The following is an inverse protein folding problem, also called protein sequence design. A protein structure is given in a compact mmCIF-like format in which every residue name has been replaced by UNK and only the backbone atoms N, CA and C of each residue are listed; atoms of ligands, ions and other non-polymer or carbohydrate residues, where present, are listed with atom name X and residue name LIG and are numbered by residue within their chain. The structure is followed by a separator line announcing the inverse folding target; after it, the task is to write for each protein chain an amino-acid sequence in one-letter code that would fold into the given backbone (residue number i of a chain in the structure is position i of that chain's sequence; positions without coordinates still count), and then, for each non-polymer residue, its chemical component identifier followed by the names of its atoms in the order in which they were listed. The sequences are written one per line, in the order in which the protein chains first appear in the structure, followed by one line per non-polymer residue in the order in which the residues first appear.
data_IF_727689417694
#
_entry.id   IF_727689417694
#
_cell.length_a   1.000
_cell.length_b   1.000
_cell.length_c   1.000
_cell.angle_alpha   90.00
_cell.angle_beta   90.00
_cell.angle_gamma   90.00
#
_symmetry.space_group_name_H-M   'P 1'
#
loop_
_entity.id
_entity.type
_entity.pdbx_description
1 polymer ?
#
# COMPACT_ATOMS: atom_id res chain seq x y z
N UNK A 1 -0.60 17.80 11.22
CA UNK A 1 0.07 17.00 12.68
C UNK A 1 1.09 16.27 12.79
N UNK A 2 1.73 16.14 13.84
CA UNK A 2 2.69 15.25 13.67
C UNK A 2 2.41 13.93 14.41
N UNK A 3 2.61 13.01 13.23
CA UNK A 3 2.39 11.67 14.20
C UNK A 3 3.75 10.22 13.13
N UNK A 4 3.76 9.43 14.31
CA UNK A 4 4.78 8.18 14.03
C UNK A 4 4.36 8.17 12.32
N UNK A 5 2.92 7.85 11.89
CA UNK A 5 3.25 8.00 10.12
C UNK A 5 3.40 8.88 9.35
N UNK A 6 3.29 10.64 9.87
CA UNK A 6 3.47 11.19 9.18
C UNK A 6 4.67 11.40 8.94
N UNK A 7 5.64 11.17 10.02
CA UNK A 7 7.19 11.42 10.03
C UNK A 7 7.95 10.21 9.29
N UNK A 8 6.91 8.85 9.50
CA UNK A 8 7.44 7.76 8.58
C UNK A 8 7.19 7.83 6.78
N UNK A 9 6.20 8.61 7.03
CA UNK A 9 6.10 8.21 5.10
C UNK A 9 5.90 9.64 4.56
N UNK A 10 6.64 10.83 5.49
CA UNK A 10 6.90 11.96 5.00
C UNK A 10 5.59 12.60 4.32
N UNK A 11 4.58 13.04 4.84
CA UNK A 11 3.30 12.79 4.81
C UNK A 11 2.71 13.97 5.60
N UNK A 12 1.64 15.25 5.46
CA UNK A 12 1.47 16.31 6.37
C UNK A 12 0.68 15.91 7.28
N UNK A 13 -0.90 15.04 6.71
CA UNK A 13 -1.56 14.53 6.99
C UNK A 13 -1.80 12.56 7.40
N UNK A 14 -2.14 12.27 8.08
CA UNK A 14 -2.11 10.68 8.23
C UNK A 14 -3.10 10.49 8.04
N UNK A 15 -3.45 10.51 6.15
CA UNK A 15 -4.45 9.95 5.47
C UNK A 15 -4.44 9.13 4.85
N UNK A 16 -4.50 8.27 4.23
CA UNK A 16 -4.04 7.57 3.39
C UNK A 16 -5.75 7.59 2.26
N UNK A 17 -5.62 7.34 1.14
CA UNK A 17 -6.50 7.25 -0.01
C UNK A 17 -6.06 6.12 -0.53
N UNK A 18 -7.17 4.50 -0.34
CA UNK A 18 -6.75 3.40 -0.63
C UNK A 18 -6.84 3.30 -1.92
N UNK A 19 -6.27 1.98 -2.32
CA UNK A 19 -6.27 1.58 -3.74
C UNK A 19 -7.52 0.97 -4.09
N UNK A 20 -8.26 1.77 -4.74
CA UNK A 20 -9.50 1.10 -5.64
C UNK A 20 -9.43 1.10 -6.58
N UNK A 21 -9.94 -0.25 -7.15
CA UNK A 21 -9.43 -0.80 -8.45
C UNK A 21 -10.52 -0.01 -9.46
N UNK A 22 -9.68 0.01 -10.14
CA UNK A 22 -10.20 0.98 -11.83
C UNK A 22 -10.73 2.90 -11.34
N UNK A 23 -10.12 3.42 -9.97
CA UNK A 23 -10.67 4.57 -9.50
C UNK A 23 -9.25 5.22 -8.93
N UNK A 24 -8.65 4.42 -7.96
CA UNK A 24 -7.56 5.05 -8.03
C UNK A 24 -6.22 4.65 -9.06
N UNK A 25 -6.09 5.79 -9.94
CA UNK A 25 -5.76 5.86 -10.71
C UNK A 25 -4.49 7.15 -10.82
N UNK A 26 -3.76 7.58 -11.15
CA UNK A 26 -2.34 9.00 -11.43
C UNK A 26 -3.38 9.93 -10.89
N UNK A 27 -4.55 10.42 -11.95
CA UNK A 27 -5.04 11.85 -11.30
C UNK A 27 -5.55 11.96 -9.86
N UNK A 28 -6.09 10.90 -9.03
CA UNK A 28 -6.69 10.97 -7.78
C UNK A 28 -5.46 11.06 -7.23
N UNK A 29 -4.74 9.65 -7.08
CA UNK A 29 -3.44 9.56 -6.42
C UNK A 29 -2.22 10.96 -6.21
N UNK A 30 -2.34 11.32 -7.14
CA UNK A 30 -1.57 12.76 -6.72
C UNK A 30 -2.02 13.42 -6.49
N UNK A 31 -3.53 14.20 -6.77
CA UNK A 31 -4.05 14.76 -6.08
C UNK A 31 -4.37 14.48 -4.28
N UNK A 32 -4.36 13.47 -3.71
CA UNK A 32 -4.58 13.26 -2.27
C UNK A 32 -2.98 13.78 -1.98
N UNK A 33 -1.66 12.73 -2.58
CA UNK A 33 -0.33 13.37 -2.42
C UNK A 33 -0.45 14.77 -2.55
N UNK A 34 -0.46 15.88 -3.18
CA UNK A 34 -0.32 16.99 -3.53
C UNK A 34 -1.50 17.44 -2.20
N UNK A 35 -2.38 17.40 -1.47
CA UNK A 35 -3.11 17.71 -0.46
C UNK A 35 -2.14 17.44 0.32
N UNK A 36 -1.74 16.49 1.05
CA UNK A 36 -0.60 16.35 2.11
C UNK A 36 -1.22 14.88 2.43
N UNK A 37 -1.81 13.87 2.05
CA UNK A 37 -2.20 13.04 2.38
C UNK A 37 -1.09 12.04 2.01
N UNK A 38 -1.91 11.06 1.67
CA UNK A 38 -0.75 9.13 0.90
C UNK A 38 -1.58 9.09 -0.32
N UNK A 39 -1.73 9.51 -1.24
CA UNK A 39 -2.13 8.87 -2.43
C UNK A 39 -1.79 7.47 -2.48
N UNK A 40 -2.71 5.87 -3.49
CA UNK A 40 -2.20 5.02 -3.10
C UNK A 40 -2.53 4.47 -5.10
N UNK A 41 -1.57 4.20 -5.68
CA UNK A 41 -2.43 3.94 -6.75
C UNK A 41 -2.49 1.64 -6.67
N UNK A 42 -4.24 1.81 -7.42
CA UNK A 42 -4.60 0.10 -7.35
C UNK A 42 -3.97 -0.47 -8.33
N UNK A 43 -2.91 -1.71 -8.23
CA UNK A 43 -2.29 -2.32 -9.15
C UNK A 43 -3.35 -3.30 -9.54
N UNK A 44 -4.87 -3.53 -8.79
CA UNK A 44 -5.49 -4.77 -9.12
C UNK A 44 -5.90 -4.91 -10.34
N UNK A 45 -6.23 -6.41 -11.01
CA UNK A 45 -6.33 -5.88 -12.17
C UNK A 45 -5.65 -5.64 -13.56
N UNK A 46 -4.33 -4.61 -13.17
CA UNK A 46 -3.36 -4.36 -14.41
C UNK A 46 -2.21 -4.90 -14.53
N UNK A 47 -1.61 -5.13 -15.18
CA UNK A 47 -0.29 -5.74 -15.59
C UNK A 47 1.17 -4.96 -15.53
N UNK A 48 2.50 -5.57 -15.44
CA UNK A 48 3.48 -4.79 -14.91
C UNK A 48 3.81 -3.47 -16.17
N UNK A 49 3.27 -3.23 -17.07
CA UNK A 49 3.58 -2.52 -18.13
C UNK A 49 2.59 -1.34 -17.67
N UNK A 50 1.32 -1.98 -17.27
CA UNK A 50 0.26 -0.34 -17.17
C UNK A 50 0.50 0.03 -16.16
N UNK A 51 1.14 -0.80 -14.74
CA UNK A 51 1.72 -0.48 -13.79
C UNK A 51 2.80 0.44 -13.51
N UNK A 52 3.45 0.53 -14.25
CA UNK A 52 4.50 1.16 -15.18
C UNK A 52 3.97 2.50 -15.29
N UNK A 53 3.44 2.38 -16.28
CA UNK A 53 2.90 3.55 -16.78
C UNK A 53 2.10 4.43 -16.00
N UNK A 54 1.38 4.03 -15.40
CA UNK A 54 0.14 5.11 -13.93
C UNK A 54 1.35 5.47 -12.80
N UNK A 55 2.46 4.68 -12.78
CA UNK A 55 3.43 5.64 -11.56
C UNK A 55 4.20 6.22 -12.39
N UNK A 56 4.66 6.36 -13.47
CA UNK A 56 5.10 7.43 -14.02
C UNK A 56 4.51 8.63 -14.46
N UNK A 57 2.88 8.60 -14.99
CA UNK A 57 2.09 9.50 -14.59
C UNK A 57 1.75 10.69 -13.41
N UNK A 58 2.16 9.34 -12.91
CA UNK A 58 1.73 9.78 -11.05
C UNK A 58 3.00 10.93 -10.89
N UNK A 59 4.18 10.47 -10.78
CA UNK A 59 5.27 11.26 -11.09
C UNK A 59 5.52 12.65 -11.36
N UNK A 60 4.97 12.72 -13.07
CA UNK A 60 4.75 13.63 -13.53
C UNK A 60 3.65 15.04 -13.24
N UNK A 61 2.62 14.52 -12.02
CA UNK A 61 1.56 15.20 -11.41
C UNK A 61 2.05 15.51 -10.24
N UNK A 62 2.98 14.80 -9.22
CA UNK A 62 3.55 15.11 -8.02
C UNK A 62 4.74 14.90 -7.50
N UNK A 63 5.43 15.90 -7.06
CA UNK A 63 6.81 15.49 -6.58
C UNK A 63 6.63 14.70 -4.67
N UNK A 64 5.58 14.69 -4.27
CA UNK A 64 4.97 14.24 -3.00
C UNK A 64 4.85 12.54 -2.90
N UNK A 65 5.48 12.13 -1.87
CA UNK A 65 4.89 10.38 -1.70
C UNK A 65 3.81 9.78 -1.97
N UNK A 66 4.05 8.92 -2.80
CA UNK A 66 2.77 7.78 -2.51
C UNK A 66 3.19 6.54 -2.71
N UNK A 67 1.59 5.68 -2.82
CA UNK A 67 1.85 4.26 -2.62
C UNK A 67 1.37 3.46 -3.91
N UNK A 68 1.74 2.65 -3.55
CA UNK A 68 1.05 1.45 -4.80
C UNK A 68 0.55 0.25 -4.03
N UNK A 69 -0.81 -0.10 -4.09
CA UNK A 69 -1.65 -1.58 -3.81
C UNK A 69 -1.13 -2.75 -4.65
N UNK A 70 -0.80 -3.59 -4.13
CA UNK A 70 -0.96 -4.90 -4.89
C UNK A 70 -1.71 -6.37 -4.27
N UNK A 71 -2.69 -6.09 -4.99
CA UNK A 71 -3.72 -7.21 -5.14
C UNK A 71 -2.50 -8.62 -5.21
N UNK A 72 -2.06 -9.17 -3.97
CA UNK A 72 -1.45 -10.40 -3.96
C UNK A 72 -1.68 -11.85 -5.00
N UNK A 73 -3.04 -11.60 -5.03
CA UNK A 73 -3.73 -12.60 -6.38
C UNK A 73 -3.46 -12.60 -7.42
N UNK A 74 -3.40 -11.29 -7.58
CA UNK A 74 -3.17 -10.67 -9.31
C UNK A 74 -1.78 -11.48 -9.94
N UNK A 75 -2.29 -12.74 -11.08
CA UNK A 75 -0.85 -13.35 -11.38
C UNK A 75 0.16 -12.58 -12.13
N UNK A 76 -0.06 -11.46 -12.24
CA UNK A 76 1.18 -10.31 -12.60
C UNK A 76 1.55 -9.77 -11.34
N UNK A 77 1.45 -10.44 -9.77
CA UNK A 77 2.17 -9.61 -8.62
C UNK A 77 3.22 -10.03 -8.97
N UNK A 78 4.36 -10.71 -9.24
CA UNK A 78 5.68 -10.96 -9.34
C UNK A 78 6.61 -10.05 -10.45
N UNK A 79 5.76 -10.12 -11.49
CA UNK A 79 6.11 -8.81 -12.38
C UNK A 79 6.17 -7.32 -12.00
N UNK A 80 4.87 -7.14 -11.45
CA UNK A 80 4.82 -5.76 -10.91
C UNK A 80 5.60 -5.60 -9.33
N UNK A 81 5.96 -6.56 -9.11
CA UNK A 81 6.99 -6.52 -7.83
C UNK A 81 8.14 -5.74 -8.02
N UNK A 82 8.76 -6.39 -9.07
CA UNK A 82 10.08 -5.53 -9.86
C UNK A 82 9.81 -4.44 -10.40
N UNK A 83 8.68 -4.40 -10.70
CA UNK A 83 8.26 -2.35 -11.48
C UNK A 83 8.50 -1.66 -10.01
N UNK A 84 8.01 -2.25 -9.42
CA UNK A 84 7.78 -1.16 -7.85
C UNK A 84 9.18 -0.95 -7.49
N UNK A 85 10.55 -2.20 -7.24
CA UNK A 85 11.46 -1.71 -7.33
C UNK A 85 12.45 -0.97 -8.60
N UNK A 86 11.77 -0.79 -9.87
CA UNK A 86 12.58 -0.22 -11.04
C UNK A 86 12.44 1.17 -11.14
N UNK A 87 10.76 1.31 -10.35
CA UNK A 87 10.53 2.73 -10.47
C UNK A 87 10.55 3.39 -9.29
N UNK A 88 11.29 2.86 -8.13
CA UNK A 88 11.91 3.35 -6.80
C UNK A 88 10.80 3.89 -5.77
N UNK A 89 9.10 3.18 -6.06
CA UNK A 89 8.06 3.36 -5.61
C UNK A 89 8.58 3.56 -3.78
N UNK A 90 7.33 4.61 -3.10
CA UNK A 90 7.92 4.79 -1.64
C UNK A 90 7.50 4.06 -0.75
N UNK A 91 6.14 3.93 -0.88
CA UNK A 91 4.92 3.18 -0.19
C UNK A 91 4.80 2.07 -0.99
N UNK A 92 4.45 0.64 -0.57
CA UNK A 92 3.67 -0.72 -1.07
C UNK A 92 2.86 -0.91 0.34
N UNK A 93 1.47 -1.11 -0.36
CA UNK A 93 0.42 -1.81 0.28
C UNK A 93 0.43 -2.83 -0.36
N UNK A 94 -0.35 -4.09 0.38
CA UNK A 94 -0.94 -5.07 -0.15
C UNK A 94 -2.26 -5.88 0.10
N UNK A 95 -3.30 -6.55 -0.61
CA UNK A 95 -3.54 -7.00 -0.03
C UNK A 95 -4.07 -8.46 -0.50
N UNK A 96 -5.26 -9.09 -0.15
CA UNK A 96 -5.33 -10.73 -0.52
C UNK A 96 -4.61 -11.53 -0.97
N UNK A 97 -3.39 -11.79 0.38
CA UNK A 97 -2.37 -12.48 0.70
C UNK A 97 -1.31 -12.11 1.58
N UNK A 98 -0.02 -12.89 1.10
CA UNK A 98 1.07 -12.53 2.10
C UNK A 98 2.21 -11.98 1.48
N UNK A 99 3.18 -10.89 1.55
CA UNK A 99 4.18 -10.13 0.66
C UNK A 99 5.50 -10.95 0.52
N UNK A 100 5.55 -12.33 1.38
CA UNK A 100 6.60 -12.51 2.03
C UNK A 100 7.39 -12.54 0.68
N UNK A 101 6.90 -12.88 -0.22
CA UNK A 101 7.95 -13.47 -1.67
C UNK A 101 8.64 -12.04 -1.91
N UNK A 102 7.99 -11.18 -1.69
CA UNK A 102 8.74 -9.71 -2.27
C UNK A 102 9.32 -8.79 -1.28
N UNK A 103 8.80 -9.13 -0.19
CA UNK A 103 9.89 -8.15 1.18
C UNK A 103 11.15 -8.10 1.17
N UNK A 104 11.78 -9.08 0.72
CA UNK A 104 13.75 -8.95 0.91
C UNK A 104 13.71 -7.82 -0.19
N UNK A 105 13.30 -7.93 -1.54
CA UNK A 105 13.55 -6.86 -2.50
C UNK A 105 12.77 -5.77 -2.25
N UNK A 106 11.97 -5.30 -1.73
CA UNK A 106 11.11 -4.20 -1.32
C UNK A 106 11.80 -3.37 -0.68
N UNK A 107 12.31 -4.12 0.74
CA UNK A 107 13.25 -3.74 1.88
C UNK A 107 14.64 -3.47 1.35
N UNK A 108 15.55 -4.42 0.53
CA UNK A 108 16.41 -3.59 -0.02
C UNK A 108 16.58 -2.35 -0.27
N UNK A 109 15.47 -2.11 -1.39
CA UNK A 109 15.69 -0.85 -2.09
C UNK A 109 14.76 0.08 -1.59
N UNK A 110 14.25 -0.03 -0.10
CA UNK A 110 14.31 1.00 0.56
C UNK A 110 12.98 1.67 0.70
N UNK A 111 11.83 0.40 -0.23
CA UNK A 111 9.94 0.81 0.02
C UNK A 111 9.70 0.56 1.72
N UNK A 112 9.01 1.43 1.89
CA UNK A 112 8.09 1.05 2.94
C UNK A 112 6.87 0.39 2.91
N UNK A 113 6.68 -1.26 3.06
CA UNK A 113 5.93 -2.31 2.94
C UNK A 113 4.74 -2.05 3.88
N UNK A 114 3.35 -1.88 3.86
CA UNK A 114 2.33 -1.59 4.85
C UNK A 114 1.52 -2.56 4.72
N UNK A 115 1.31 -4.01 5.05
CA UNK A 115 0.28 -5.18 4.31
C UNK A 115 -0.92 -5.27 5.30
N UNK A 116 -2.09 -4.69 4.35
CA UNK A 116 -3.40 -4.82 4.69
C UNK A 116 -3.52 -6.00 5.81
N UNK A 117 -3.91 -6.07 6.59
CA UNK A 117 -3.55 -7.21 7.72
C UNK A 117 -5.23 -7.77 8.49
N UNK A 118 -5.72 -8.74 8.11
CA UNK A 118 -7.53 -8.90 9.03
C UNK A 118 -7.15 -9.28 10.13
N UNK A 119 -6.03 -9.70 10.69
CA UNK A 119 -5.85 -10.69 12.29
C UNK A 119 -4.55 -10.08 12.91
N UNK A 120 -4.64 -10.66 14.18
CA UNK A 120 -3.32 -10.14 14.76
C UNK A 120 -2.44 -11.02 14.50
N UNK A 121 -2.42 -12.28 14.21
CA UNK A 121 -1.61 -13.37 13.69
C UNK A 121 -1.05 -12.89 12.52
N UNK A 122 -1.35 -12.33 11.63
CA UNK A 122 -1.19 -11.51 10.44
C UNK A 122 -0.16 -10.47 10.50
N UNK A 123 -0.99 -9.81 11.76
CA UNK A 123 -0.08 -8.41 11.75
C UNK A 123 1.54 -8.71 12.69
N UNK A 124 1.20 -9.79 13.48
CA UNK A 124 2.50 -10.14 14.20
C UNK A 124 3.65 -10.58 13.09
N UNK A 125 3.14 -11.52 12.45
CA UNK A 125 3.64 -12.38 11.16
C UNK A 125 4.63 -10.84 10.12
N UNK A 126 3.29 -9.98 9.24
CA UNK A 126 4.19 -9.09 9.02
C UNK A 126 5.14 -8.37 9.82
N UNK A 127 5.01 -7.88 10.79
CA UNK A 127 6.27 -6.82 11.50
C UNK A 127 7.11 -7.96 11.79
N UNK A 128 7.42 -9.32 11.79
CA UNK A 128 8.82 -10.08 11.89
C UNK A 128 8.98 -10.24 10.40
N UNK A 129 8.45 -10.01 9.62
CA UNK A 129 8.87 -9.94 8.16
C UNK A 129 9.50 -8.64 7.93
N UNK A 130 9.30 -7.52 8.97
CA UNK A 130 9.67 -6.09 8.26
C UNK A 130 9.09 -5.01 7.60
N UNK A 131 7.92 -5.32 8.36
CA UNK A 131 6.53 -4.17 7.65
C UNK A 131 6.91 -2.97 8.62
N UNK A 132 7.01 -1.97 7.68
CA UNK A 132 7.35 -0.06 8.53
C UNK A 132 5.83 -0.05 8.91
N UNK A 133 4.64 -0.51 8.64
CA UNK A 133 3.72 -1.01 9.44
C UNK A 133 2.68 -1.48 8.81
N UNK A 134 1.26 -1.50 9.71
CA UNK A 134 0.25 -2.22 8.95
C UNK A 134 -1.12 -1.48 8.82
N UNK A 135 -1.73 -2.02 8.40
CA UNK A 135 -3.36 -1.41 7.85
C UNK A 135 -4.18 -2.24 8.58
N UNK A 136 -5.16 -2.94 9.47
CA UNK A 136 -6.10 -3.07 10.24
C UNK A 136 -7.08 -2.94 9.60
N UNK A 137 -7.51 -4.25 8.82
CA UNK A 137 -8.96 -3.97 8.01
C UNK A 137 -9.75 -5.12 8.49
N UNK A 138 -10.92 -3.75 9.18
CA UNK A 138 -12.37 -4.85 9.29
C UNK A 138 -13.42 -5.07 8.54
N UNK A 139 -14.54 -5.76 8.93
CA UNK A 139 -15.08 -6.46 7.98
C UNK A 139 -16.19 -5.41 7.18
N UNK A 140 -15.69 -4.26 7.66
CA UNK A 140 -16.76 -2.72 7.23
C UNK A 140 -15.97 -2.21 6.50
N UNK A 141 -14.69 -2.57 5.62
CA UNK A 141 -14.63 -2.39 4.20
C UNK A 141 -14.72 -2.86 2.96
N UNK A 142 -14.54 -2.62 1.87
CA UNK A 142 -14.93 -3.40 1.14
C UNK A 142 -14.04 -4.08 0.48
N UNK A 143 -13.92 -4.80 -1.13
CA UNK A 143 -13.02 -5.90 -1.56
C UNK A 143 -13.50 -7.08 -1.09
N UNK A 144 -11.94 -7.51 -0.57
CA UNK A 144 -11.28 -8.91 -0.02
C UNK A 144 -11.31 -8.58 1.27
N UNK A 145 -12.19 -9.10 2.43
CA UNK A 145 -12.18 -8.20 3.77
C UNK A 145 -12.17 -9.68 4.57
N UNK A 146 -11.74 -9.36 5.90
CA UNK A 146 -11.50 -10.48 6.55
C UNK A 146 -13.22 -10.54 7.54
N UNK A 147 -12.96 -11.19 8.77
CA UNK A 147 -14.32 -11.72 9.44
C UNK A 147 -14.37 -10.80 10.23
N UNK A 148 -13.10 -10.16 11.41
CA UNK A 148 -13.63 -9.23 12.27
C UNK A 148 -13.92 -8.19 12.14
N UNK A 149 -14.71 -7.54 13.00
CA UNK A 149 -15.12 -5.85 12.59
C UNK A 149 -13.80 -5.22 13.23
N UNK A 150 -13.67 -3.88 13.09
CA UNK A 150 -12.66 -2.83 13.14
C UNK A 150 -12.95 -2.54 14.62
N UNK A 151 -14.02 -2.45 15.53
CA UNK A 151 -13.88 -2.26 16.74
C UNK A 151 -13.12 -3.45 17.22
N UNK A 152 -13.04 -4.77 17.10
CA UNK A 152 -12.54 -5.49 17.70
C UNK A 152 -11.30 -6.12 17.24
N UNK A 153 -10.90 -5.25 16.16
CA UNK A 153 -9.68 -5.83 15.15
C UNK A 153 -8.61 -4.94 15.34
N UNK A 154 -8.81 -3.84 15.41
CA UNK A 154 -7.88 -2.61 15.58
C UNK A 154 -7.45 -2.55 17.24
N UNK A 155 -8.09 -2.62 18.28
CA UNK A 155 -7.30 -2.78 19.58
C UNK A 155 -6.34 -3.99 20.28
N UNK A 156 -6.58 -5.23 19.08
CA UNK A 156 -6.27 -6.11 19.25
C UNK A 156 -4.70 -6.04 18.39
N UNK A 157 -4.61 -5.18 17.41
CA UNK A 157 -3.68 -5.29 16.31
C UNK A 157 -2.56 -4.04 16.92
N UNK A 158 -3.25 -3.02 17.81
CA UNK A 158 -2.43 -1.89 18.58
C UNK A 158 -1.59 -2.34 19.53
#
# INVERSE_FOLDING_TARGET
MQTEVTELLNIKYPIFQGGMANIAEHNLVAAVSNAGGLGILAAGGLNADQVREEIRKTKELTDKPFGVNVMLLNPAAPEIAKVLVEEQVAVVTTGAGTPEPYMKDWLEAGIKVIPVVASVALAKRMQRCGAAAVIAEGCESGGHIGESTTMTLVPQVA
#
